data_IF_412809523547
#
_entry.id   IF_412809523547
#
_cell.length_a   1.000
_cell.length_b   1.000
_cell.length_c   1.000
_cell.angle_alpha   90.00
_cell.angle_beta   90.00
_cell.angle_gamma   90.00
#
_symmetry.space_group_name_H-M   'P 1'
#
loop_
_entity.id
_entity.type
_entity.pdbx_description
1 polymer ?
#
# COMPACT_ATOMS: atom_id res chain seq x y z
N UNK A 1 21.83 0.79 -7.61
CA UNK A 1 21.34 -0.33 -6.93
C UNK A 1 19.52 -0.92 -8.02
N UNK A 2 19.76 -2.28 -8.13
CA UNK A 2 18.56 -2.40 -9.45
C UNK A 2 18.25 -3.33 -8.49
N UNK A 3 16.87 -2.36 -7.86
CA UNK A 3 16.20 -3.17 -6.81
C UNK A 3 15.12 -3.83 -6.98
N UNK A 4 14.91 -4.70 -8.41
CA UNK A 4 13.22 -5.56 -8.88
C UNK A 4 13.90 -6.68 -9.79
N UNK A 5 13.55 -7.68 -9.09
CA UNK A 5 13.63 -9.09 -9.60
C UNK A 5 12.77 -9.82 -9.37
N UNK A 6 10.93 -9.47 -9.89
CA UNK A 6 9.82 -9.82 -10.09
C UNK A 6 9.13 -10.79 -9.30
N UNK A 7 9.51 -11.88 -8.41
CA UNK A 7 9.25 -12.22 -7.44
C UNK A 7 9.37 -12.18 -6.30
N UNK A 8 10.59 -11.43 -5.68
CA UNK A 8 10.91 -11.33 -4.35
C UNK A 8 10.19 -10.08 -4.10
N UNK A 9 10.17 -9.47 -5.09
CA UNK A 9 9.54 -7.85 -5.26
C UNK A 9 8.23 -7.75 -4.50
N UNK A 10 7.58 -8.85 -5.02
CA UNK A 10 5.79 -9.09 -4.37
C UNK A 10 6.12 -9.57 -2.86
N UNK A 11 6.44 -10.77 -2.59
CA UNK A 11 7.26 -11.06 -1.41
C UNK A 11 7.47 -9.77 -0.51
N UNK A 12 8.46 -8.92 -0.56
CA UNK A 12 8.93 -7.97 -0.02
C UNK A 12 8.14 -6.66 0.17
N UNK A 13 7.18 -6.32 -1.01
CA UNK A 13 5.53 -5.69 -1.04
C UNK A 13 4.58 -5.90 -0.07
N UNK A 14 4.50 -7.08 0.15
CA UNK A 14 3.26 -7.69 1.03
C UNK A 14 4.06 -7.78 2.91
N UNK A 15 5.38 -8.00 2.10
CA UNK A 15 5.64 -8.10 4.10
C UNK A 15 5.69 -6.22 4.54
N UNK A 16 6.03 -5.83 3.48
CA UNK A 16 6.35 -4.12 4.10
C UNK A 16 4.85 -3.65 4.14
N UNK A 17 3.96 -3.78 3.86
CA UNK A 17 2.48 -3.82 3.81
C UNK A 17 1.62 -4.49 4.96
N UNK A 18 2.09 -5.30 5.39
CA UNK A 18 1.64 -6.49 6.42
C UNK A 18 2.39 -5.67 7.74
N UNK A 19 3.51 -5.45 7.52
CA UNK A 19 4.66 -4.73 8.58
C UNK A 19 3.98 -3.45 9.44
N UNK A 20 3.52 -2.43 8.04
CA UNK A 20 3.09 -1.42 8.65
C UNK A 20 1.53 -1.47 8.52
N UNK A 21 1.01 -2.51 8.51
CA UNK A 21 -0.66 -3.13 8.86
C UNK A 21 -0.94 -3.55 10.67
N UNK A 22 0.37 -3.62 11.15
CA UNK A 22 0.78 -3.76 13.10
C UNK A 22 0.28 -2.28 13.40
N UNK A 23 0.23 -1.32 12.44
CA UNK A 23 -0.32 0.34 13.27
C UNK A 23 -1.93 -0.43 12.72
N UNK A 24 -2.61 -0.39 13.48
CA UNK A 24 -4.51 -0.34 13.27
C UNK A 24 -5.07 0.94 12.74
N UNK A 25 -4.49 1.93 12.78
CA UNK A 25 -5.38 3.12 11.48
C UNK A 25 -4.62 3.11 10.38
N UNK A 26 -3.12 2.45 10.50
CA UNK A 26 -2.71 2.38 8.78
C UNK A 26 -3.46 1.19 8.04
N UNK A 27 -3.49 0.08 8.94
CA UNK A 27 -4.12 -0.99 8.65
C UNK A 27 -5.67 -0.61 8.12
N UNK A 28 -6.21 0.02 8.87
CA UNK A 28 -8.03 0.48 8.26
C UNK A 28 -8.03 1.89 7.27
N UNK A 29 -6.43 2.07 7.52
CA UNK A 29 -6.64 3.39 6.25
C UNK A 29 -6.12 2.76 4.69
N UNK A 30 -5.22 1.81 4.75
CA UNK A 30 -5.34 0.91 3.48
C UNK A 30 -6.58 -0.27 3.21
N UNK A 31 -6.76 -0.53 4.20
CA UNK A 31 -8.13 -1.51 4.10
C UNK A 31 -9.59 -0.63 3.19
N UNK A 32 -9.87 0.18 3.51
CA UNK A 32 -10.61 1.12 3.16
C UNK A 32 -10.30 1.84 1.91
N UNK A 33 -8.97 2.39 1.52
CA UNK A 33 -8.16 2.40 0.00
C UNK A 33 -8.27 1.22 -1.04
N UNK A 34 -8.32 0.36 -0.42
CA UNK A 34 -8.45 -1.06 -1.33
C UNK A 34 -9.90 -1.51 -1.64
N UNK A 35 -10.70 -1.35 -0.97
CA UNK A 35 -11.80 -1.69 -1.23
C UNK A 35 -12.82 -0.48 -2.47
N UNK A 36 -12.10 0.52 -2.19
CA UNK A 36 -12.69 1.43 -3.53
C UNK A 36 -12.65 1.27 -4.53
N UNK A 37 -13.52 1.89 -5.78
CA UNK A 37 -13.18 1.44 -7.15
C UNK A 37 -12.74 2.47 -7.66
N UNK A 38 -11.78 2.80 -8.58
CA UNK A 38 -10.57 3.12 -9.05
C UNK A 38 -10.67 5.11 -9.05
N UNK A 39 -11.80 5.07 -9.42
CA UNK A 39 -12.17 6.45 -9.48
C UNK A 39 -12.21 7.30 -8.13
N UNK A 40 -12.37 6.55 -7.03
CA UNK A 40 -12.27 6.92 -5.49
C UNK A 40 -11.35 6.90 -4.98
N UNK A 41 -10.59 5.56 -5.56
CA UNK A 41 -9.69 5.38 -4.46
C UNK A 41 -7.93 5.96 -4.80
N UNK A 42 -8.07 6.63 -5.93
CA UNK A 42 -6.57 7.40 -6.59
C UNK A 42 -6.77 8.56 -5.55
N UNK A 43 -7.55 9.40 -5.74
CA UNK A 43 -7.24 10.74 -5.20
C UNK A 43 -7.46 10.98 -3.64
N UNK A 44 -7.55 9.97 -2.27
CA UNK A 44 -7.59 9.19 -1.28
C UNK A 44 -6.03 8.65 -0.91
N UNK A 45 -5.99 7.56 -2.06
CA UNK A 45 -4.22 7.41 -2.17
C UNK A 45 -3.17 8.38 -2.10
N UNK A 46 -3.47 9.29 -3.24
CA UNK A 46 -2.21 10.91 -3.26
C UNK A 46 -2.33 11.00 -1.86
N UNK A 47 -3.51 11.52 -1.27
CA UNK A 47 -3.81 12.30 -0.03
C UNK A 47 -3.16 11.46 1.51
N UNK A 48 -3.37 10.33 0.99
CA UNK A 48 -2.81 9.38 2.15
C UNK A 48 -0.96 9.25 2.04
N UNK A 49 -0.40 9.33 0.58
CA UNK A 49 0.64 9.17 0.18
C UNK A 49 1.45 11.06 0.64
N UNK A 50 0.48 11.76 0.36
CA UNK A 50 1.43 13.14 0.69
C UNK A 50 1.44 13.13 2.29
N UNK A 51 0.14 12.25 3.39
CA UNK A 51 0.50 12.55 4.47
C UNK A 51 1.52 11.61 5.14
N UNK A 52 2.42 10.61 4.49
CA UNK A 52 2.91 9.72 5.10
C UNK A 52 4.24 10.33 4.48
N UNK A 53 4.33 11.17 3.61
CA UNK A 53 5.73 12.30 3.09
C UNK A 53 5.86 13.03 4.31
N UNK A 54 5.30 14.04 4.41
CA UNK A 54 4.91 15.00 6.04
C UNK A 54 5.41 14.38 6.73
N UNK A 55 4.68 13.14 7.25
CA UNK A 55 5.16 12.70 8.58
C UNK A 55 6.36 11.71 8.34
N UNK A 56 7.20 11.83 7.09
CA UNK A 56 8.83 11.51 7.38
C UNK A 56 8.70 9.83 7.16
N UNK A 57 7.85 9.09 6.62
CA UNK A 57 7.32 7.98 6.73
C UNK A 57 8.62 7.03 5.75
N UNK A 58 8.95 6.06 6.11
CA UNK A 58 10.11 5.67 5.05
C UNK A 58 9.84 4.98 3.81
N UNK A 59 10.76 5.67 2.77
CA UNK A 59 10.59 5.53 1.22
C UNK A 59 10.22 4.23 1.00
N UNK A 60 10.69 3.02 0.78
CA UNK A 60 9.84 1.73 0.52
C UNK A 60 8.86 1.41 0.94
N UNK A 61 8.05 2.03 2.05
CA UNK A 61 6.81 2.27 2.34
C UNK A 61 5.51 2.99 1.72
N UNK A 62 6.05 4.19 1.40
CA UNK A 62 5.85 5.26 0.42
C UNK A 62 5.65 4.23 -1.05
N UNK A 63 6.72 4.07 -1.28
CA UNK A 63 6.50 3.17 -2.68
C UNK A 63 5.66 1.68 -2.96
N UNK A 64 5.50 1.20 -1.74
CA UNK A 64 4.79 0.08 -1.95
C UNK A 64 3.78 0.74 -1.70
N UNK A 65 3.07 1.61 -0.91
CA UNK A 65 1.24 2.02 -1.32
C UNK A 65 1.04 3.14 -2.66
N UNK A 66 2.42 3.32 -2.96
CA UNK A 66 1.82 3.80 -4.57
C UNK A 66 1.83 2.81 -5.54
N UNK A 67 2.26 0.98 -5.36
CA UNK A 67 1.36 0.43 -6.44
C UNK A 67 0.35 -0.11 -6.24
N UNK A 68 -0.97 0.35 -5.01
CA UNK A 68 -2.28 0.50 -4.51
C UNK A 68 -2.78 1.33 -5.51
N UNK A 69 -2.30 2.24 -6.09
CA UNK A 69 -2.98 1.96 -7.70
C UNK A 69 -3.43 1.67 -8.79
N UNK A 70 -2.54 0.26 -8.95
CA UNK A 70 -3.12 -0.84 -9.98
C UNK A 70 -3.92 -1.34 -8.97
N UNK A 71 -5.67 -1.74 -9.83
CA UNK A 71 -6.65 -2.10 -8.97
C UNK A 71 -6.40 -3.72 -8.80
N UNK A 72 -5.49 -4.26 -9.71
CA UNK A 72 -5.08 -5.80 -9.51
C UNK A 72 -4.38 -6.57 -8.38
N UNK A 73 -3.76 -5.04 -7.88
CA UNK A 73 -2.79 -5.20 -6.80
C UNK A 73 -3.30 -5.30 -5.18
N UNK A 74 -4.79 -3.93 -5.10
CA UNK A 74 -5.17 -3.61 -4.07
C UNK A 74 -6.26 -4.65 -4.08
N UNK A 75 -6.54 -5.05 -5.25
CA UNK A 75 -8.10 -6.37 -4.92
C UNK A 75 -6.93 -7.50 -4.12
N UNK A 76 -5.49 -7.96 -4.16
CA UNK A 76 -4.63 -8.96 -3.91
C UNK A 76 -4.66 -8.47 -2.28
N UNK A 77 -4.04 -7.38 -1.70
CA UNK A 77 -4.04 -6.77 -0.28
C UNK A 77 -5.16 -6.34 0.16
N UNK A 78 -6.53 -6.48 -0.55
CA UNK A 78 -7.29 -6.33 0.50
C UNK A 78 -7.86 -7.84 1.00
N UNK A 79 -7.55 -8.76 0.06
CA UNK A 79 -7.62 -10.05 0.26
C UNK A 79 -6.60 -10.57 1.57
N UNK A 80 -5.17 -10.44 1.13
CA UNK A 80 -4.76 -10.48 2.35
C UNK A 80 -5.15 -9.86 3.77
N UNK A 81 -5.08 -8.85 3.70
CA UNK A 81 -5.96 -8.24 5.38
C UNK A 81 -7.15 -8.40 6.12
N UNK A 82 -7.81 -9.38 4.97
CA UNK A 82 -9.10 -9.34 5.59
C UNK A 82 -8.94 -11.31 5.60
N UNK A 83 -8.13 -12.17 4.91
CA UNK A 83 -7.62 -13.60 5.46
C UNK A 83 -7.07 -13.46 7.23
#
# INVERSE_FOLDING_TARGET
>A
MKLFQKKNDYNTFVQLVLVACEDAQVKSEILLLTQLPWNARIPLLNNFIEKMQDQKAPKDFIEAVKILKKGDIATQVYKLLTE
#
